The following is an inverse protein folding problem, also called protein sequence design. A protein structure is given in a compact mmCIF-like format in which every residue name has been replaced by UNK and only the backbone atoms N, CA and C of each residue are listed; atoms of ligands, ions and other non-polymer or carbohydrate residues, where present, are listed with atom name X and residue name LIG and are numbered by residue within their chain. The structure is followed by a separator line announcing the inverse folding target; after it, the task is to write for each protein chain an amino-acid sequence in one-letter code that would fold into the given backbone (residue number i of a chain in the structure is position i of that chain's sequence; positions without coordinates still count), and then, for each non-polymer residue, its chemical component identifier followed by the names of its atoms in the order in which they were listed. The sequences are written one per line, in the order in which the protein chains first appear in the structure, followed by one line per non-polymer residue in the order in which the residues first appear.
data_IF_473984658912
#
_entry.id   IF_473984658912
#
_cell.length_a   1.000
_cell.length_b   1.000
_cell.length_c   1.000
_cell.angle_alpha   90.00
_cell.angle_beta   90.00
_cell.angle_gamma   90.00
#
_symmetry.space_group_name_H-M   'P 1'
#
loop_
_entity.id
_entity.type
_entity.pdbx_description
1 polymer ?
#
# COMPACT_ATOMS: atom_id res chain seq x y z
N UNK A 1 10.48 -7.29 18.78
CA UNK A 1 10.72 -6.16 18.77
C UNK A 1 9.58 -5.11 19.50
N UNK A 2 9.24 -3.87 20.25
CA UNK A 2 8.42 -3.60 20.66
C UNK A 2 7.24 -3.10 19.55
N UNK A 3 6.10 -3.33 20.40
CA UNK A 3 4.95 -2.93 19.11
C UNK A 3 4.52 -1.51 19.11
N UNK A 4 4.34 -0.64 18.15
CA UNK A 4 4.28 0.53 18.20
C UNK A 4 2.83 0.74 17.64
N UNK A 5 2.12 -0.07 17.29
CA UNK A 5 0.64 0.33 17.02
C UNK A 5 0.06 -0.94 16.79
N UNK A 6 -0.96 -1.21 17.78
CA UNK A 6 -1.73 -2.54 17.95
C UNK A 6 -3.39 -2.27 18.14
N UNK A 7 -4.38 -2.79 16.97
CA UNK A 7 -5.81 -2.54 17.06
C UNK A 7 -6.21 -4.45 17.46
N UNK A 8 -7.33 -4.22 18.18
CA UNK A 8 -7.74 -5.49 18.88
C UNK A 8 -9.15 -5.32 18.58
N UNK A 9 -10.26 -6.19 17.71
CA UNK A 9 -11.56 -6.13 17.63
C UNK A 9 -11.99 -4.74 17.13
N UNK A 10 -11.05 -4.04 15.77
CA UNK A 10 -11.52 -2.83 16.07
C UNK A 10 -12.64 -2.75 14.98
N UNK A 11 -13.91 -2.13 15.33
CA UNK A 11 -15.18 -1.72 14.51
C UNK A 11 -15.40 -0.12 14.16
N UNK A 12 -15.96 0.08 13.09
CA UNK A 12 -16.50 1.17 12.83
C UNK A 12 -17.38 1.39 11.74
N UNK A 13 -18.59 2.09 12.62
CA UNK A 13 -20.09 1.85 11.98
C UNK A 13 -20.70 3.18 11.60
N UNK A 14 -20.76 3.91 10.42
CA UNK A 14 -21.24 5.02 10.40
C UNK A 14 -23.21 4.77 10.18
N UNK A 15 -23.60 5.73 10.41
CA UNK A 15 -24.95 6.19 11.08
C UNK A 15 -25.86 4.50 11.25
N UNK A 16 -25.17 3.58 11.92
CA UNK A 16 -25.27 2.43 12.26
C UNK A 16 -25.85 1.51 11.00
N UNK A 17 -25.45 1.96 9.83
CA UNK A 17 -25.76 1.16 8.17
C UNK A 17 -24.23 0.38 7.89
N UNK A 18 -23.30 1.62 7.91
CA UNK A 18 -22.34 0.99 6.46
C UNK A 18 -21.16 0.34 7.85
N UNK A 19 -20.90 -0.51 7.84
CA UNK A 19 -19.67 -1.30 8.78
C UNK A 19 -18.49 -1.50 7.71
N UNK A 20 -18.16 0.07 8.22
CA UNK A 20 -16.72 -0.03 7.36
C UNK A 20 -15.55 -0.62 7.65
N UNK A 21 -15.47 -0.74 8.87
CA UNK A 21 -13.98 -1.75 9.67
C UNK A 21 -15.14 -2.95 10.65
N UNK A 22 -15.12 -4.02 10.10
CA UNK A 22 -15.24 -5.00 10.85
C UNK A 22 -14.70 -5.95 11.77
N UNK A 23 -14.23 -5.69 12.65
CA UNK A 23 -13.20 -6.63 13.68
C UNK A 23 -11.70 -6.68 13.68
N UNK A 24 -11.26 -5.44 12.86
CA UNK A 24 -9.63 -5.82 12.41
C UNK A 24 -8.58 -5.55 13.76
N UNK A 25 -7.89 -6.57 13.83
CA UNK A 25 -6.94 -7.29 14.30
C UNK A 25 -5.41 -6.72 13.90
N UNK A 26 -4.64 -5.76 14.17
CA UNK A 26 -3.38 -5.31 13.82
C UNK A 26 -2.25 -5.06 14.73
N UNK A 27 -1.46 -5.54 14.28
CA UNK A 27 -0.14 -5.06 15.11
C UNK A 27 0.81 -4.99 14.46
N UNK A 28 1.69 -3.49 14.51
CA UNK A 28 3.05 -3.35 13.76
C UNK A 28 3.93 -3.24 14.72
N UNK A 29 4.85 -3.34 14.18
CA UNK A 29 6.23 -3.46 14.73
C UNK A 29 7.02 -1.78 15.25
N UNK A 30 7.73 -2.02 16.31
CA UNK A 30 8.97 -0.09 16.06
C UNK A 30 9.80 -0.50 14.82
N UNK A 31 10.12 0.63 14.04
CA UNK A 31 10.90 0.29 13.08
C UNK A 31 10.61 -0.68 11.99
N UNK A 32 9.38 -0.61 11.46
CA UNK A 32 8.34 -1.17 10.39
C UNK A 32 7.76 -0.60 9.81
N UNK A 33 7.76 -0.80 8.17
CA UNK A 33 7.00 -0.30 6.84
C UNK A 33 6.13 -0.85 6.68
N UNK A 34 4.89 -0.52 7.49
CA UNK A 34 3.57 -1.69 7.50
C UNK A 34 2.82 -1.26 6.44
N UNK A 35 2.11 -2.08 5.34
CA UNK A 35 1.16 -1.39 4.19
C UNK A 35 -0.35 -2.07 4.45
N UNK A 36 -1.57 -0.70 4.27
CA UNK A 36 -2.72 -1.60 4.29
C UNK A 36 -3.18 -1.49 2.69
N UNK A 37 -2.83 -2.34 2.04
CA UNK A 37 -3.47 -2.20 0.70
C UNK A 37 -4.68 -2.85 0.21
N UNK A 38 -5.75 -2.44 -0.43
CA UNK A 38 -7.09 -3.09 -0.91
C UNK A 38 -7.70 -1.47 -2.00
N UNK A 39 -8.53 -1.81 -2.30
CA UNK A 39 -9.31 -1.01 -3.27
C UNK A 39 -10.19 -0.24 -2.48
N UNK A 40 -11.11 1.17 -3.28
CA UNK A 40 -11.19 1.86 -2.65
C UNK A 40 -12.44 1.43 -1.74
N UNK A 41 -12.53 1.58 -0.84
CA UNK A 41 -14.09 1.46 0.51
C UNK A 41 -13.74 -0.06 1.10
N UNK A 42 -12.51 0.02 1.06
CA UNK A 42 -11.89 -1.39 1.52
C UNK A 42 -11.90 -0.95 3.59
N UNK A 43 -12.19 0.28 3.90
CA UNK A 43 -12.04 0.58 5.05
C UNK A 43 -10.57 1.01 5.60
N UNK A 44 -9.95 1.19 4.59
CA UNK A 44 -8.16 1.68 5.00
C UNK A 44 -8.28 2.99 5.41
N UNK A 45 -8.85 4.21 4.45
CA UNK A 45 -8.82 5.82 5.49
C UNK A 45 -9.60 5.59 6.76
N UNK A 46 -10.61 4.99 6.56
CA UNK A 46 -11.14 5.04 8.05
C UNK A 46 -10.48 4.18 8.66
N UNK A 47 -9.89 3.26 8.73
CA UNK A 47 -8.62 2.17 9.86
C UNK A 47 -7.54 3.73 10.00
N UNK A 48 -6.71 4.02 9.37
CA UNK A 48 -5.86 5.16 9.15
C UNK A 48 -6.60 6.10 10.52
N UNK A 49 -7.59 6.92 10.06
CA UNK A 49 -7.76 7.83 10.79
C UNK A 49 -8.25 8.10 12.13
N UNK A 50 -8.33 6.53 12.47
CA UNK A 50 -8.66 5.61 14.04
C UNK A 50 -7.31 6.00 14.98
N UNK A 51 -6.68 4.93 14.22
CA UNK A 51 -4.97 4.88 14.25
C UNK A 51 -4.27 6.52 14.61
N UNK A 52 -4.78 7.26 13.86
CA UNK A 52 -4.53 8.90 14.09
C UNK A 52 -5.14 9.64 15.18
N UNK A 53 -6.34 9.16 15.54
CA UNK A 53 -7.08 9.90 16.30
C UNK A 53 -8.00 10.99 15.78
N UNK A 54 -8.34 10.92 14.32
CA UNK A 54 -9.34 11.97 13.85
C UNK A 54 -10.46 11.41 14.10
N UNK A 55 -10.55 10.11 14.25
CA UNK A 55 -12.15 9.22 14.31
C UNK A 55 -12.21 8.42 15.68
N UNK A 56 -13.47 8.42 16.13
CA UNK A 56 -13.38 7.49 17.43
C UNK A 56 -14.41 5.89 17.00
N UNK A 57 -13.63 4.80 17.26
CA UNK A 57 -14.00 3.55 17.16
C UNK A 57 -15.23 3.47 17.57
N UNK A 58 -16.29 2.58 16.53
CA UNK A 58 -17.68 1.72 17.27
C UNK A 58 -17.16 1.49 18.47
N UNK A 59 -16.47 0.72 18.38
CA UNK A 59 -15.97 -0.48 19.21
C UNK A 59 -14.58 -1.22 18.61
N UNK A 60 -13.80 -1.95 19.90
CA UNK A 60 -12.12 -2.45 20.13
C UNK A 60 -11.72 -1.40 20.75
N UNK A 61 -10.25 -2.23 20.68
CA UNK A 61 -8.96 -1.14 21.18
C UNK A 61 -7.84 -0.67 20.40
N UNK A 62 -7.89 0.54 20.62
CA UNK A 62 -6.14 1.10 19.79
C UNK A 62 -5.62 1.22 21.05
N UNK A 63 -3.93 0.97 20.63
CA UNK A 63 -3.09 1.52 21.23
C UNK A 63 -1.83 1.73 20.54
N UNK A 64 -0.86 2.66 20.31
CA UNK A 64 0.60 3.58 20.29
C UNK A 64 1.20 3.54 20.49
N UNK A 65 2.56 3.37 21.04
CA UNK A 65 3.74 2.89 21.30
C UNK A 65 2.81 2.69 22.99
N UNK A 66 1.92 2.05 23.08
CA UNK A 66 1.72 1.74 24.51
C UNK A 66 0.52 2.23 25.21
N UNK A 67 0.39 3.48 24.31
CA UNK A 67 -0.80 4.39 25.05
C UNK A 67 -1.69 5.00 24.08
N UNK A 68 -2.97 5.02 25.32
CA UNK A 68 -4.17 5.15 24.25
C UNK A 68 -4.66 6.85 23.95
N UNK A 69 -5.18 6.80 23.15
CA UNK A 69 -5.75 8.47 22.72
C UNK A 69 -6.54 9.10 23.80
N UNK A 70 -7.19 8.33 25.08
CA UNK A 70 -7.89 9.29 25.96
C UNK A 70 -7.49 9.37 26.66
N UNK A 71 -6.29 9.01 27.07
CA UNK A 71 -5.43 8.95 28.42
C UNK A 71 -4.24 10.07 27.80
N UNK A 72 -3.48 10.26 26.59
CA UNK A 72 -2.25 10.57 26.62
C UNK A 72 -2.15 11.69 24.68
N UNK A 73 -3.40 12.32 24.17
CA UNK A 73 -3.75 12.77 22.87
C UNK A 73 -2.50 13.88 22.60
N UNK A 74 -2.11 14.51 23.81
CA UNK A 74 -1.07 15.60 23.50
C UNK A 74 0.00 15.37 23.51
N UNK A 75 0.12 14.19 23.83
CA UNK A 75 1.78 13.57 23.97
C UNK A 75 1.86 13.30 22.71
N UNK A 76 0.50 11.98 22.35
CA UNK A 76 0.67 11.19 21.08
C UNK A 76 0.46 11.97 19.94
N UNK A 77 0.45 13.13 19.40
CA UNK A 77 -0.12 14.40 18.44
C UNK A 77 2.07 14.81 18.47
N UNK A 78 2.84 14.73 19.61
CA UNK A 78 4.37 14.94 18.96
C UNK A 78 4.93 13.76 18.42
N UNK A 79 4.48 12.72 18.75
CA UNK A 79 4.93 11.51 18.31
C UNK A 79 4.39 11.01 16.84
N UNK A 80 3.45 11.26 16.46
CA UNK A 80 2.87 11.22 15.13
C UNK A 80 3.07 12.40 14.32
N UNK A 81 4.04 11.83 13.20
CA UNK A 81 3.45 12.55 11.52
C UNK A 81 2.35 12.32 11.00
N UNK A 82 1.36 12.66 10.08
CA UNK A 82 0.37 12.36 9.14
C UNK A 82 0.31 13.47 8.23
N UNK A 83 0.26 12.53 7.28
CA UNK A 83 0.05 13.02 5.70
C UNK A 83 -1.08 12.66 5.01
N UNK A 84 -2.25 13.08 5.31
CA UNK A 84 -3.18 12.93 4.46
C UNK A 84 -3.70 13.03 3.06
N UNK A 85 -4.10 12.12 2.55
CA UNK A 85 -4.71 11.86 1.05
C UNK A 85 -4.48 13.40 0.23
N UNK A 86 -5.68 14.56 0.84
CA UNK A 86 -5.88 15.47 0.51
C UNK A 86 -4.99 16.74 1.34
N UNK A 87 -3.64 16.86 1.47
CA UNK A 87 -3.29 18.11 2.53
C UNK A 87 -3.80 19.81 1.57
N UNK A 88 -4.51 20.21 2.27
CA UNK A 88 -4.21 21.67 1.57
C UNK A 88 -3.83 22.38 2.42
N UNK A 89 -2.52 22.80 1.52
CA UNK A 89 -1.70 23.71 1.80
C UNK A 89 -2.03 25.14 1.70
N UNK A 90 -1.77 26.22 2.50
CA UNK A 90 -2.05 27.58 1.76
C UNK A 90 -1.30 28.17 0.26
N UNK A 91 -1.99 28.42 -0.66
CA UNK A 91 -0.69 28.97 -1.73
C UNK A 91 -0.05 30.16 -1.88
N UNK A 92 -0.72 30.72 -0.64
CA UNK A 92 -0.09 32.21 -0.23
C UNK A 92 1.32 31.98 0.52
N UNK A 93 1.55 31.13 0.99
CA UNK A 93 2.59 30.62 1.76
C UNK A 93 4.17 30.26 0.74
N UNK A 94 5.11 31.29 1.73
CA UNK A 94 6.55 29.98 0.34
C UNK A 94 6.75 28.26 1.36
N UNK A 95 7.53 27.73 1.00
CA UNK A 95 7.77 26.47 1.29
C UNK A 95 8.65 26.15 2.44
N UNK A 96 9.08 27.46 2.75
CA UNK A 96 10.11 27.50 3.98
C UNK A 96 9.00 27.99 5.16
N UNK A 97 8.28 28.87 4.98
CA UNK A 97 6.90 29.44 5.32
C UNK A 97 5.92 27.98 6.08
N UNK A 98 5.50 27.47 5.51
CA UNK A 98 4.88 26.68 5.72
C UNK A 98 5.22 25.74 6.41
N UNK A 99 6.43 25.07 6.50
CA UNK A 99 7.18 23.63 7.46
C UNK A 99 7.61 24.52 8.55
N UNK A 100 7.96 25.98 8.89
CA UNK A 100 8.17 26.58 10.09
C UNK A 100 6.73 27.11 10.43
N UNK A 101 5.51 27.34 9.79
CA UNK A 101 3.92 27.25 10.35
C UNK A 101 4.01 25.40 11.13
N UNK A 102 3.76 24.52 10.43
CA UNK A 102 4.54 23.64 11.18
C UNK A 102 4.94 23.22 12.15
N UNK A 103 5.83 23.74 12.27
CA UNK A 103 6.86 23.02 13.00
C UNK A 103 6.75 24.20 14.62
N UNK A 104 6.13 25.14 14.32
CA UNK A 104 5.57 26.01 15.40
C UNK A 104 4.21 25.49 16.51
N UNK A 105 3.68 24.07 15.55
CA UNK A 105 2.70 23.27 17.07
C UNK A 105 3.20 22.24 17.72
N UNK A 106 4.71 22.33 17.35
CA UNK A 106 5.75 21.17 18.35
C UNK A 106 6.43 21.64 19.17
N UNK A 107 6.68 21.37 20.57
CA UNK A 107 7.62 21.58 21.41
C UNK A 107 8.80 21.68 20.56
N UNK A 108 9.63 20.52 20.03
CA UNK A 108 11.02 20.04 19.81
C UNK A 108 10.54 19.85 17.91
N UNK A 109 10.58 20.66 17.15
CA UNK A 109 10.52 20.41 15.62
C UNK A 109 11.79 19.87 15.74
N UNK A 110 12.14 19.51 14.44
CA UNK A 110 13.57 19.37 13.36
C UNK A 110 13.42 21.42 12.72
N UNK A 111 14.56 21.23 12.62
CA UNK A 111 15.45 21.87 11.48
C UNK A 111 14.64 22.27 10.37
N UNK A 112 13.52 23.65 9.71
CA UNK A 112 13.46 23.78 8.74
C UNK A 112 14.56 23.27 7.70
N UNK A 113 15.44 23.77 7.83
CA UNK A 113 16.57 23.86 6.72
C UNK A 113 16.75 21.87 6.89
N UNK A 114 16.99 21.50 7.59
CA UNK A 114 17.09 19.75 7.92
C UNK A 114 15.71 19.27 7.15
N UNK A 115 14.53 19.63 6.75
CA UNK A 115 13.43 18.70 6.22
C UNK A 115 13.39 19.48 5.15
N UNK A 116 13.81 20.81 4.67
CA UNK A 116 13.90 21.24 3.72
C UNK A 116 15.11 20.10 1.97
N UNK A 117 15.70 19.77 3.07
CA UNK A 117 17.01 19.29 2.14
C UNK A 117 16.48 17.83 2.23
N UNK A 118 15.94 17.19 3.32
CA UNK A 118 15.53 15.75 3.22
C UNK A 118 14.55 15.92 2.34
N UNK A 119 13.49 16.74 2.27
CA UNK A 119 12.73 16.39 1.19
C UNK A 119 13.22 16.57 -0.49
N UNK A 120 14.05 17.30 -0.69
CA UNK A 120 14.95 17.44 -1.99
C UNK A 120 14.06 19.43 -2.22
N UNK A 121 13.45 20.19 -1.37
CA UNK A 121 12.61 21.32 -1.37
C UNK A 121 14.01 22.76 -1.30
N UNK A 122 15.01 22.18 -0.97
CA UNK A 122 15.87 23.43 -0.57
C UNK A 122 15.67 24.58 -1.77
N UNK A 123 15.92 23.80 -3.16
CA UNK A 123 15.92 25.37 -4.27
C UNK A 123 14.37 25.76 -4.42
N UNK A 124 13.38 25.47 -3.38
CA UNK A 124 12.24 25.89 -3.54
C UNK A 124 11.69 26.29 -2.72
N UNK A 125 12.94 26.61 -1.27
CA UNK A 125 12.34 26.88 -0.18
C UNK A 125 11.64 28.64 -0.08
N UNK A 126 11.88 29.71 -1.61
CA UNK A 126 11.45 30.74 -1.32
C UNK A 126 10.26 30.83 -2.26
N UNK A 127 9.66 29.20 -2.55
CA UNK A 127 8.74 29.61 -3.59
C UNK A 127 7.11 29.65 -2.95
N UNK A 128 6.03 29.71 -3.79
CA UNK A 128 4.94 29.84 -3.40
C UNK A 128 4.32 28.66 -3.52
N UNK A 129 3.88 27.69 -2.20
CA UNK A 129 3.49 26.54 -2.49
C UNK A 129 2.69 26.23 -3.76
N UNK A 130 1.44 27.48 -4.20
CA UNK A 130 0.62 27.60 -5.41
C UNK A 130 1.44 27.54 -6.52
N UNK A 131 2.72 27.86 -6.84
CA UNK A 131 3.83 27.15 -7.73
C UNK A 131 4.50 26.37 -8.00
N UNK A 132 4.18 25.33 -7.27
CA UNK A 132 4.76 23.88 -7.34
C UNK A 132 4.54 22.23 -7.83
N UNK A 133 4.90 21.68 -8.65
CA UNK A 133 4.58 21.01 -9.06
C UNK A 133 3.50 19.88 -7.93
N UNK A 134 3.14 18.98 -8.87
CA UNK A 134 2.33 17.91 -7.60
C UNK A 134 3.10 17.17 -7.06
N UNK A 135 4.36 16.64 -7.55
CA UNK A 135 4.88 15.91 -7.10
C UNK A 135 6.02 16.80 -5.94
N UNK A 136 6.14 18.21 -5.95
CA UNK A 136 6.81 19.08 -5.29
C UNK A 136 5.96 19.16 -4.16
N UNK A 137 4.47 19.37 -4.05
CA UNK A 137 3.08 19.75 -3.18
C UNK A 137 3.08 18.88 -2.69
N UNK A 138 3.47 17.12 -2.81
CA UNK A 138 2.89 15.93 -2.36
C UNK A 138 4.38 15.99 -1.28
N UNK A 139 5.61 16.09 -1.81
CA UNK A 139 6.87 16.08 -0.82
C UNK A 139 6.79 17.35 0.21
N UNK A 140 5.94 18.34 -0.26
CA UNK A 140 5.91 19.34 1.45
C UNK A 140 4.67 18.95 1.97
N UNK A 141 3.84 18.26 1.65
CA UNK A 141 2.99 17.26 3.04
C UNK A 141 3.45 16.31 3.33
N UNK A 142 4.36 15.89 3.32
CA UNK A 142 5.11 14.64 3.80
C UNK A 142 5.66 15.76 4.46
N UNK A 143 6.97 16.78 4.04
CA UNK A 143 7.62 17.60 5.15
C UNK A 143 6.94 18.28 6.41
N UNK A 144 5.73 18.34 5.89
CA UNK A 144 4.59 18.74 7.12
C UNK A 144 4.62 18.20 8.38
N UNK A 145 4.15 16.74 8.08
CA UNK A 145 4.37 15.44 8.66
C UNK A 145 5.38 15.07 9.83
N UNK A 146 6.80 15.23 8.95
CA UNK A 146 8.29 15.05 9.35
C UNK A 146 8.48 16.22 10.58
N UNK A 147 8.27 17.08 9.94
CA UNK A 147 9.29 18.57 10.79
C UNK A 147 8.79 18.29 12.55
N UNK A 148 7.76 17.43 12.83
CA UNK A 148 7.44 17.04 14.47
C UNK A 148 8.40 16.00 14.81
N UNK A 149 9.46 15.15 13.84
CA UNK A 149 10.69 14.44 14.68
C UNK A 149 9.43 13.58 15.01
N UNK A 150 8.37 12.63 14.60
CA UNK A 150 7.77 11.42 14.60
C UNK A 150 8.27 10.22 14.69
N UNK A 151 7.87 9.04 15.59
CA UNK A 151 8.38 8.16 16.05
C UNK A 151 7.72 6.99 15.18
N UNK A 152 6.63 7.30 14.24
CA UNK A 152 5.39 6.99 13.53
C UNK A 152 4.80 7.82 12.56
N UNK A 153 5.09 7.41 11.19
CA UNK A 153 4.53 8.23 9.73
C UNK A 153 3.55 7.67 9.72
N UNK A 154 2.41 8.48 9.25
CA UNK A 154 1.04 7.98 9.02
C UNK A 154 1.03 8.47 7.43
N UNK A 155 0.55 7.40 6.20
CA UNK A 155 0.61 8.17 4.76
C UNK A 155 -0.50 7.70 4.15
N UNK A 156 -1.77 8.61 3.89
CA UNK A 156 -2.56 7.98 3.68
C UNK A 156 -2.62 7.85 2.01
N UNK A 157 -2.29 7.21 1.04
CA UNK A 157 -1.83 6.80 -0.32
C UNK A 157 -1.16 8.10 -0.80
N UNK A 158 0.15 8.26 -0.69
CA UNK A 158 1.00 9.19 -0.48
C UNK A 158 1.57 9.46 -1.81
N UNK A 159 1.29 8.41 -2.87
CA UNK A 159 2.01 8.71 -4.18
C UNK A 159 0.85 8.64 -5.44
N UNK A 160 -0.32 8.46 -5.14
CA UNK A 160 -1.51 8.81 -6.30
C UNK A 160 -1.11 9.95 -6.72
N UNK A 161 -1.42 9.96 -8.13
CA UNK A 161 -1.62 11.20 -9.08
C UNK A 161 0.09 11.60 -9.47
N UNK A 162 0.91 10.82 -8.72
CA UNK A 162 2.17 11.32 -8.91
C UNK A 162 3.09 10.61 -10.17
N UNK A 163 4.11 11.08 -10.90
CA UNK A 163 4.49 10.95 -12.12
C UNK A 163 5.79 9.60 -11.81
N UNK A 164 6.19 8.69 -12.10
CA UNK A 164 6.94 7.66 -12.19
C UNK A 164 8.13 8.20 -10.97
N UNK A 165 8.99 9.63 -11.32
CA UNK A 165 10.34 10.15 -10.84
C UNK A 165 9.66 10.51 -9.44
N UNK A 166 8.68 11.68 -9.26
CA UNK A 166 7.93 11.89 -8.22
C UNK A 166 7.44 10.52 -6.65
N UNK A 167 6.99 9.58 -7.79
CA UNK A 167 6.97 8.26 -7.01
C UNK A 167 8.03 7.93 -6.36
N UNK A 168 9.36 7.52 -7.01
CA UNK A 168 10.58 7.40 -6.71
C UNK A 168 11.27 8.18 -5.36
N UNK A 169 11.45 8.93 -5.94
CA UNK A 169 11.77 10.45 -4.66
C UNK A 169 10.90 10.41 -2.91
N UNK A 170 10.02 10.32 -3.33
CA UNK A 170 8.94 9.82 -2.17
C UNK A 170 9.48 9.03 -1.31
N UNK A 171 9.20 7.47 -2.12
CA UNK A 171 9.87 6.23 -1.40
C UNK A 171 11.37 6.20 -1.13
N UNK A 172 12.18 7.22 -1.94
CA UNK A 172 13.33 7.23 -0.66
C UNK A 172 13.42 8.17 -0.01
N UNK A 173 12.49 8.77 0.49
CA UNK A 173 12.29 9.96 1.48
C UNK A 173 11.79 8.59 2.96
N UNK A 174 10.49 8.23 2.12
CA UNK A 174 10.01 7.15 3.12
C UNK A 174 10.85 5.77 3.69
N UNK A 175 11.73 5.76 2.70
CA UNK A 175 12.53 4.26 3.10
C UNK A 175 14.00 4.81 3.95
N UNK A 176 14.48 6.49 3.59
CA UNK A 176 15.22 7.47 4.52
C UNK A 176 14.64 6.97 6.09
N UNK A 177 13.37 7.69 6.27
CA UNK A 177 13.03 7.88 7.33
C UNK A 177 13.08 6.57 8.63
N UNK A 178 12.11 5.32 7.52
CA UNK A 178 12.40 4.28 8.26
C UNK A 178 13.87 3.75 8.64
N UNK A 179 15.00 3.58 7.58
CA UNK A 179 16.28 3.41 8.17
C UNK A 179 16.91 3.83 9.25
N UNK A 180 15.99 5.56 9.51
CA UNK A 180 16.82 6.13 10.96
C UNK A 180 16.00 5.53 12.23
N UNK A 181 14.94 4.21 12.01
CA UNK A 181 14.43 3.60 12.98
C UNK A 181 12.91 4.09 13.05
N UNK A 182 12.44 5.15 12.10
CA UNK A 182 11.27 5.98 12.64
C UNK A 182 9.79 4.21 12.00
N UNK A 183 9.01 4.05 12.41
CA UNK A 183 7.65 3.79 12.23
C UNK A 183 6.97 4.26 11.20
N UNK A 184 6.72 3.39 9.98
CA UNK A 184 5.71 4.03 8.49
C UNK A 184 4.30 3.33 8.52
N UNK A 185 3.19 3.43 8.75
CA UNK A 185 1.98 3.00 8.23
C UNK A 185 1.59 3.50 7.24
N UNK A 186 1.38 2.92 5.91
CA UNK A 186 0.78 3.42 5.07
C UNK A 186 -0.37 2.87 4.44
N UNK A 187 -1.08 3.73 3.75
CA UNK A 187 -2.19 2.87 2.89
C UNK A 187 -1.87 3.19 1.31
N UNK A 188 -2.38 2.47 0.54
CA UNK A 188 -2.28 2.01 -1.02
C UNK A 188 -3.23 1.64 -1.73
N UNK A 189 -3.44 1.72 -2.72
CA UNK A 189 -3.49 0.64 -3.81
C UNK A 189 -3.13 -0.14 -5.18
N UNK A 190 -1.60 1.09 -4.77
CA UNK A 190 -0.36 0.66 -5.78
C UNK A 190 0.08 -0.72 -5.06
N UNK A 191 0.45 -1.98 -5.87
CA UNK A 191 1.08 -3.03 -5.33
C UNK A 191 2.39 -3.09 -5.75
N UNK A 192 2.82 -2.43 -6.47
CA UNK A 192 4.54 -1.94 -6.60
C UNK A 192 5.10 -0.94 -5.22
N UNK A 193 4.01 -0.19 -5.20
CA UNK A 193 4.70 0.46 -3.79
C UNK A 193 4.66 -0.32 -2.46
N UNK A 194 3.53 -1.09 -2.72
CA UNK A 194 3.64 -2.10 -1.31
C UNK A 194 4.81 -3.38 -1.41
N UNK A 195 4.80 -3.82 -2.63
CA UNK A 195 5.99 -4.38 -2.63
C UNK A 195 7.80 -3.82 -2.56
N UNK A 196 8.00 -2.55 -2.56
CA UNK A 196 9.10 -1.82 -2.78
C UNK A 196 9.04 -1.37 -0.91
N UNK A 197 8.09 -0.76 -0.53
CA UNK A 197 8.01 -0.23 0.90
C UNK A 197 8.30 -0.89 1.90
N UNK A 198 7.05 -1.78 2.26
CA UNK A 198 6.95 -2.14 2.87
C UNK A 198 7.30 -3.83 3.55
N UNK A 199 7.72 -3.89 4.48
CA UNK A 199 8.18 -4.62 5.19
C UNK A 199 7.71 -5.95 5.47
N UNK A 200 5.77 -5.72 5.61
CA UNK A 200 4.77 -5.91 5.98
C UNK A 200 3.96 -5.62 5.88
N UNK A 201 2.69 -6.09 5.37
CA UNK A 201 1.23 -5.71 4.59
C UNK A 201 0.12 -6.43 5.30
N UNK A 202 -0.95 -5.89 5.26
CA UNK A 202 -2.16 -6.84 5.23
C UNK A 202 -3.47 -6.12 4.13
N UNK A 203 -3.64 -6.93 3.27
CA UNK A 203 -4.73 -7.05 2.43
C UNK A 203 -5.98 -6.65 2.97
N UNK A 204 -6.64 -5.61 2.99
CA UNK A 204 -7.79 -5.62 3.56
C UNK A 204 -9.06 -5.22 2.40
N UNK A 205 -10.02 -6.06 2.54
CA UNK A 205 -11.40 -5.56 1.85
C UNK A 205 -12.54 -5.91 2.62
N UNK A 206 -13.84 -5.12 2.15
CA UNK A 206 -14.88 -5.32 3.13
C UNK A 206 -14.33 -4.93 4.53
N UNK A 207 -13.77 -4.27 5.02
CA UNK A 207 -13.48 -4.05 6.31
C UNK A 207 -12.68 -5.04 7.15
N UNK A 208 -12.09 -5.81 6.56
CA UNK A 208 -11.83 -7.02 6.62
C UNK A 208 -10.39 -7.14 6.71
N UNK A 209 -9.47 -7.55 7.05
CA UNK A 209 -8.25 -8.07 6.91
C UNK A 209 -8.64 -9.52 5.95
N UNK A 210 -7.98 -9.71 4.28
CA UNK A 210 -8.06 -11.41 4.56
C UNK A 210 -6.39 -12.27 4.22
N UNK A 211 -5.68 -11.27 4.11
CA UNK A 211 -4.50 -11.80 4.39
C UNK A 211 -3.25 -10.48 5.12
N UNK A 212 -2.33 -11.31 6.04
CA UNK A 212 -1.32 -10.92 6.22
C UNK A 212 0.01 -11.21 5.81
N UNK A 213 0.81 -10.66 5.84
CA UNK A 213 2.33 -11.58 5.05
C UNK A 213 3.64 -10.15 5.15
N UNK A 214 4.63 -10.49 5.07
CA UNK A 214 5.46 -9.50 3.84
C UNK A 214 4.83 -10.06 2.24
N UNK A 215 5.43 -8.96 1.24
CA UNK A 215 5.53 -9.56 0.18
C UNK A 215 5.69 -10.41 -0.52
N UNK A 216 6.43 -10.59 -0.08
CA UNK A 216 7.39 -12.52 -1.12
C UNK A 216 6.67 -13.55 -0.22
N UNK A 217 6.32 -13.59 1.73
CA UNK A 217 5.37 -14.64 2.06
C UNK A 217 4.21 -14.71 0.99
N UNK A 218 3.47 -13.59 1.17
CA UNK A 218 1.95 -13.47 0.39
C UNK A 218 2.12 -13.90 -1.16
N UNK A 219 3.22 -13.71 -1.63
CA UNK A 219 3.44 -14.23 -3.51
C UNK A 219 3.58 -16.04 -2.84
N UNK A 220 4.25 -16.27 -2.12
CA UNK A 220 4.63 -17.39 -2.27
C UNK A 220 3.37 -18.38 -1.96
N UNK A 221 2.67 -18.33 -0.87
CA UNK A 221 1.18 -18.95 -0.55
C UNK A 221 0.42 -19.14 -1.65
N UNK A 222 0.70 -18.75 -2.85
CA UNK A 222 0.16 -18.56 -3.92
C UNK A 222 0.19 -20.09 -5.01
N UNK A 223 1.45 -20.51 -4.05
CA UNK A 223 1.82 -21.98 -4.44
C UNK A 223 2.69 -21.66 -6.22
N UNK A 224 3.23 -20.65 -6.91
CA UNK A 224 3.78 -20.94 -7.64
C UNK A 224 4.51 -19.56 -8.16
N UNK A 225 5.52 -19.23 -8.27
CA UNK A 225 6.45 -18.12 -8.26
C UNK A 225 6.57 -17.37 -9.67
N UNK A 226 6.24 -17.98 -10.96
CA UNK A 226 5.98 -17.53 -12.03
C UNK A 226 4.27 -17.39 -12.28
N UNK A 227 3.90 -16.75 -13.46
CA UNK A 227 2.87 -16.84 -13.87
C UNK A 227 3.30 -16.73 -15.38
N UNK A 228 2.45 -17.77 -16.21
CA UNK A 228 2.41 -17.78 -17.59
C UNK A 228 1.07 -17.84 -18.57
N UNK A 229 1.22 -16.96 -18.95
CA UNK A 229 0.45 -15.65 -19.45
C UNK A 229 0.01 -16.24 -21.25
N UNK A 230 -1.18 -16.60 -21.86
CA UNK A 230 -1.02 -17.31 -23.05
C UNK A 230 -2.41 -16.47 -23.74
N UNK A 231 -2.73 -16.86 -25.01
CA UNK A 231 -3.62 -17.07 -25.45
C UNK A 231 -3.90 -17.53 -27.02
N UNK A 232 -4.96 -17.86 -26.99
CA UNK A 232 -4.88 -19.19 -28.36
C UNK A 232 -6.36 -18.81 -29.29
N UNK A 233 -6.03 -18.77 -30.79
CA UNK A 233 -7.51 -18.46 -31.55
C UNK A 233 -8.50 -19.39 -31.05
N UNK A 234 -9.79 -18.60 -31.28
CA UNK A 234 -10.96 -19.46 -31.39
C UNK A 234 -11.38 -19.05 -29.83
N UNK A 235 -10.84 -18.58 -28.93
CA UNK A 235 -10.71 -18.64 -27.50
C UNK A 235 -10.61 -20.28 -26.33
N UNK A 236 -10.83 -20.26 -25.12
CA UNK A 236 -10.77 -20.64 -24.45
C UNK A 236 -12.32 -21.43 -23.65
N UNK A 237 -12.69 -22.55 -23.59
CA UNK A 237 -14.13 -22.78 -23.43
C UNK A 237 -13.42 -23.57 -21.68
N UNK A 238 -14.27 -23.81 -21.23
CA UNK A 238 -14.05 -24.27 -19.95
C UNK A 238 -13.81 -25.71 -19.72
N UNK A 239 -13.64 -26.36 -21.07
CA UNK A 239 -13.16 -27.93 -20.82
C UNK A 239 -11.30 -27.83 -21.16
N UNK A 240 -11.45 -26.26 -21.93
CA UNK A 240 -10.17 -26.22 -21.95
C UNK A 240 -9.25 -25.79 -20.55
N UNK A 241 -9.94 -24.94 -19.71
CA UNK A 241 -9.61 -24.71 -18.58
C UNK A 241 -9.31 -25.74 -17.67
N UNK A 242 -10.11 -26.48 -17.94
CA UNK A 242 -9.77 -28.00 -17.18
C UNK A 242 -8.24 -28.98 -17.57
N UNK A 243 -8.18 -28.41 -18.91
CA UNK A 243 -7.03 -29.45 -19.16
C UNK A 243 -5.59 -28.78 -18.84
N UNK A 244 -5.72 -26.89 -18.83
CA UNK A 244 -4.93 -26.60 -18.45
C UNK A 244 -4.36 -26.63 -16.75
N UNK A 245 -5.32 -26.71 -16.11
CA UNK A 245 -4.85 -27.23 -14.39
C UNK A 245 -4.27 -28.56 -14.76
N UNK A 246 -4.59 -29.63 -15.28
CA UNK A 246 -3.66 -30.92 -15.30
C UNK A 246 -2.35 -30.68 -15.45
N UNK A 247 -2.20 -29.66 -16.53
CA UNK A 247 -0.79 -29.66 -16.98
C UNK A 247 0.92 -29.62 -15.68
N UNK A 248 1.64 -30.45 -15.76
CA UNK A 248 2.71 -30.08 -15.05
C UNK A 248 3.07 -28.94 -14.13
N UNK A 249 3.32 -28.85 -12.69
CA UNK A 249 3.52 -27.60 -12.58
C UNK A 249 2.49 -26.47 -12.14
N UNK A 250 1.10 -26.62 -12.84
CA UNK A 250 0.29 -25.77 -12.21
C UNK A 250 -0.04 -25.96 -11.22
N UNK A 251 -0.37 -25.02 -10.32
CA UNK A 251 -1.36 -24.57 -9.22
C UNK A 251 -2.56 -23.69 -9.33
N UNK A 252 -2.20 -23.25 -10.42
CA UNK A 252 -4.04 -22.17 -10.76
C UNK A 252 -4.24 -22.05 -11.89
N UNK A 253 -5.31 -22.13 -12.79
CA UNK A 253 -5.44 -21.34 -13.59
C UNK A 253 -6.66 -20.09 -13.47
N UNK A 254 -6.61 -19.04 -14.74
CA UNK A 254 -7.09 -17.96 -14.09
C UNK A 254 -7.39 -17.90 -15.97
N UNK A 255 -8.55 -17.10 -16.42
CA UNK A 255 -8.87 -16.55 -17.80
C UNK A 255 -9.55 -15.14 -17.71
N UNK A 256 -8.77 -14.16 -18.11
CA UNK A 256 -9.20 -12.80 -18.54
C UNK A 256 -9.33 -11.81 -19.56
N UNK A 257 -10.54 -12.13 -20.12
CA UNK A 257 -10.57 -11.29 -21.23
C UNK A 257 -9.92 -12.16 -22.87
N UNK A 258 -10.23 -13.26 -22.34
CA UNK A 258 -9.53 -13.96 -23.52
C UNK A 258 -8.08 -14.66 -23.37
N UNK A 259 -7.37 -13.82 -22.12
CA UNK A 259 -5.92 -14.44 -22.08
C UNK A 259 -6.01 -15.61 -20.88
N UNK A 260 -5.27 -16.48 -20.84
CA UNK A 260 -5.63 -17.50 -19.96
C UNK A 260 -3.93 -16.93 -18.43
N UNK A 261 -4.01 -17.17 -17.57
CA UNK A 261 -3.09 -17.39 -16.57
C UNK A 261 -2.49 -18.62 -16.04
N UNK A 262 -1.51 -18.74 -16.01
CA UNK A 262 -0.87 -20.10 -15.10
C UNK A 262 -0.53 -19.89 -14.35
N UNK A 263 -0.45 -19.64 -13.32
CA UNK A 263 0.46 -20.03 -11.80
C UNK A 263 1.26 -21.46 -11.89
N UNK A 264 2.33 -21.13 -11.58
CA UNK A 264 3.37 -22.16 -11.94
C UNK A 264 4.48 -22.28 -11.28
N UNK A 265 5.24 -23.07 -10.99
CA UNK A 265 6.07 -23.43 -9.67
C UNK A 265 7.13 -23.47 -10.56
N UNK A 266 7.53 -23.95 -11.63
CA UNK A 266 8.67 -24.53 -12.37
C UNK A 266 7.87 -24.41 -14.22
N UNK A 267 8.00 -22.87 -14.84
CA UNK A 267 7.82 -22.89 -16.04
C UNK A 267 8.76 -23.79 -17.15
N UNK A 268 9.80 -24.29 -16.96
CA UNK A 268 10.33 -24.92 -17.97
C UNK A 268 10.18 -26.27 -18.03
N UNK A 269 8.68 -26.88 -17.09
CA UNK A 269 8.30 -28.13 -17.46
C UNK A 269 6.66 -27.77 -17.53
N UNK A 270 6.06 -26.45 -17.39
CA UNK A 270 4.90 -26.25 -18.10
C UNK A 270 4.97 -25.56 -19.45
N UNK A 271 5.41 -25.39 -19.83
CA UNK A 271 5.55 -24.51 -21.50
C UNK A 271 5.88 -25.28 -22.27
N UNK A 272 6.50 -26.51 -22.38
CA UNK A 272 6.31 -27.44 -23.38
C UNK A 272 5.11 -28.17 -23.30
N UNK A 273 4.85 -28.51 -22.23
CA UNK A 273 3.25 -29.48 -22.41
C UNK A 273 2.22 -29.07 -22.48
N UNK A 274 2.20 -27.49 -22.49
CA UNK A 274 1.74 -26.58 -22.44
C UNK A 274 1.43 -26.37 -24.41
N UNK A 275 2.50 -25.97 -25.07
CA UNK A 275 2.20 -26.24 -26.31
C UNK A 275 2.06 -26.95 -26.87
N UNK A 276 2.35 -28.51 -26.50
CA UNK A 276 1.89 -30.03 -26.55
C UNK A 276 0.43 -30.05 -26.82
N UNK A 277 -0.18 -29.42 -25.83
CA UNK A 277 -1.53 -29.78 -25.32
C UNK A 277 -2.49 -28.43 -26.31
N UNK A 278 -1.98 -27.62 -26.83
CA UNK A 278 -2.69 -26.41 -27.73
C UNK A 278 -2.10 -27.16 -28.89
N UNK A 279 -1.10 -28.04 -29.37
CA UNK A 279 -1.36 -28.21 -31.01
C UNK A 279 -1.96 -29.58 -30.91
N UNK A 280 -2.19 -30.53 -30.09
CA UNK A 280 -3.19 -31.56 -30.04
C UNK A 280 -4.49 -30.67 -29.81
N UNK A 281 -4.74 -29.84 -29.47
CA UNK A 281 -6.57 -29.30 -29.60
C UNK A 281 -6.58 -28.54 -30.93
N UNK A 282 -5.87 -28.58 -31.77
CA UNK A 282 -5.46 -27.84 -33.20
C UNK A 282 -5.72 -26.05 -32.91
N UNK A 283 -5.75 -25.84 -32.11
CA UNK A 283 -5.61 -24.20 -31.72
C UNK A 283 -4.24 -24.00 -32.08
N UNK A 284 -3.86 -22.48 -32.54
CA UNK A 284 -2.92 -21.87 -32.37
C UNK A 284 -2.80 -20.68 -31.59
N UNK A 285 -1.28 -21.03 -30.95
CA UNK A 285 -0.65 -20.02 -30.15
C UNK A 285 -0.92 -18.54 -30.54
N UNK A 286 -1.03 -17.71 -29.98
CA UNK A 286 -1.30 -15.95 -30.42
C UNK A 286 -0.17 -15.18 -29.68
N UNK A 287 -0.18 -15.73 -28.28
CA UNK A 287 0.33 -14.63 -27.08
C UNK A 287 1.20 -15.75 -26.10
N UNK A 288 2.62 -15.72 -25.86
CA UNK A 288 2.77 -16.43 -24.79
C UNK A 288 3.70 -15.52 -23.90
N UNK A 289 3.88 -15.41 -22.95
CA UNK A 289 5.09 -14.41 -22.02
C UNK A 289 5.15 -15.03 -20.13
N UNK A 290 6.31 -14.77 -20.16
CA UNK A 290 6.45 -15.56 -18.91
C UNK A 290 6.70 -14.30 -17.69
N UNK A 291 6.14 -14.08 -16.09
CA UNK A 291 6.72 -12.95 -15.65
C UNK A 291 6.97 -14.11 -14.24
N UNK A 292 7.57 -12.95 -12.85
CA UNK A 292 7.11 -13.39 -11.86
C UNK A 292 5.47 -13.27 -11.23
N UNK A 293 5.12 -13.95 -10.63
CA UNK A 293 4.12 -13.75 -9.67
C UNK A 293 4.19 -12.00 -8.77
N UNK A 294 3.31 -11.52 -8.37
CA UNK A 294 3.20 -10.68 -7.75
C UNK A 294 1.88 -10.35 -6.80
N UNK A 295 1.88 -9.34 -6.04
CA UNK A 295 0.82 -8.44 -5.05
C UNK A 295 -0.76 -8.84 -5.61
N UNK A 296 -0.74 -8.09 -6.89
CA UNK A 296 -1.63 -8.47 -7.86
C UNK A 296 -2.31 -9.34 -7.74
N UNK A 297 -1.38 -10.89 -7.98
CA UNK A 297 -1.73 -11.84 -8.40
C UNK A 297 -2.52 -12.42 -6.96
N UNK A 298 -2.09 -12.00 -6.17
CA UNK A 298 -2.36 -12.52 -4.63
C UNK A 298 -4.03 -11.92 -4.59
N UNK A 299 -3.59 -10.55 -4.93
CA UNK A 299 -4.82 -9.80 -4.79
C UNK A 299 -6.02 -10.62 -5.80
N UNK A 300 -5.80 -10.83 -6.63
CA UNK A 300 -6.75 -11.39 -7.45
C UNK A 300 -7.32 -12.79 -7.08
N UNK A 301 -6.42 -13.69 -6.46
CA UNK A 301 -7.11 -14.98 -6.28
C UNK A 301 -7.58 -14.53 -5.04
N UNK A 302 -7.45 -13.86 -3.68
CA UNK A 302 -8.04 -13.82 -2.55
C UNK A 302 -9.48 -13.26 -3.02
N UNK A 303 -9.87 -12.03 -3.71
CA UNK A 303 -10.93 -11.53 -4.01
C UNK A 303 -11.91 -11.83 -5.38
N UNK A 304 -10.52 -12.29 -6.18
CA UNK A 304 -11.87 -12.36 -7.55
C UNK A 304 -11.76 -11.55 -8.76
N UNK A 305 -11.23 -10.32 -8.21
CA UNK A 305 -11.49 -9.44 -8.72
C UNK A 305 -9.91 -8.22 -8.68
N UNK A 306 -9.70 -7.81 -10.20
CA UNK A 306 -8.35 -6.77 -10.10
C UNK A 306 -8.57 -5.26 -9.18
N UNK A 307 -7.46 -4.58 -8.39
CA UNK A 307 -7.57 -3.04 -8.32
C UNK A 307 -7.58 -2.11 -9.33
N UNK A 308 -9.01 -2.15 -9.71
CA UNK A 308 -8.52 -1.31 -11.00
C UNK A 308 -8.25 0.58 -10.22
N UNK A 309 -7.95 0.94 -11.18
CA UNK A 309 -7.31 2.10 -10.99
C UNK A 309 -8.54 2.66 -11.46
N UNK A 310 -9.35 3.81 -11.05
CA UNK A 310 -10.63 4.66 -11.39
C UNK A 310 -10.15 5.81 -11.87
#
# INVERSE_FOLDING_TARGET
MPVAIQCRDLRKTYDGKVEAVRGLNLEIQTGECFGLLGPNGAGKTTTIEILEGLLEPTSGQVSILGHHWRENEREMREWLGISLQETRLSEKLTVRETIELFASFYRQPRSSDEVLDQLQLTEKADSWVGKLSGGQRQRLAVATALVCNPRILFLDEPTTGLDPQSRRQLWDIIRAFQRDGGTVLLTTHYMDEAERLCDRLAIVDHGQIIAEGSPSDLIERLGGHHVVEFSVSGGSDGASLQAWNGLPSVESVREDEGLVALNVKQPHLTIPALLDAIDKQGSQLQHLTTRQASLEDVFVRLTGRHLREE
#
